data_IF_720494881238
#
_entry.id   IF_720494881238
#
_cell.length_a   1.000
_cell.length_b   1.000
_cell.length_c   1.000
_cell.angle_alpha   90.00
_cell.angle_beta   90.00
_cell.angle_gamma   90.00
#
_symmetry.space_group_name_H-M   'P 1'
#
loop_
_entity.id
_entity.type
_entity.pdbx_description
1 polymer ?
#
# COMPACT_ATOMS: atom_id res chain seq x y z
N UNK A 1 10.43 -4.71 21.89
CA UNK A 1 9.88 -3.46 20.94
C UNK A 1 9.00 -3.24 19.31
N UNK A 2 8.02 -2.76 19.66
CA UNK A 2 7.55 -2.81 18.07
C UNK A 2 8.19 -1.81 17.67
N UNK A 3 8.85 -1.55 16.83
CA UNK A 3 9.22 -0.41 15.68
C UNK A 3 8.25 0.18 15.02
N UNK A 4 8.32 1.73 14.92
CA UNK A 4 7.60 2.27 14.01
C UNK A 4 8.08 2.50 12.69
N UNK A 5 7.43 3.09 11.62
CA UNK A 5 7.59 3.91 10.50
C UNK A 5 8.63 5.37 11.18
N UNK A 6 8.45 5.87 11.82
CA UNK A 6 9.07 6.79 12.06
C UNK A 6 10.63 6.29 12.33
N UNK A 7 10.77 4.81 12.87
CA UNK A 7 11.96 4.46 13.23
C UNK A 7 12.87 4.28 11.94
N UNK A 8 12.34 4.16 10.78
CA UNK A 8 12.56 4.15 9.87
C UNK A 8 13.73 5.10 9.43
N UNK A 9 15.23 4.23 8.85
CA UNK A 9 16.14 5.17 9.00
C UNK A 9 16.06 6.29 7.50
N UNK A 10 17.25 7.26 7.95
CA UNK A 10 17.56 7.85 6.93
C UNK A 10 18.14 7.41 5.42
N UNK A 11 17.74 7.69 4.16
CA UNK A 11 18.12 7.10 3.24
C UNK A 11 17.63 5.11 3.16
N UNK A 12 17.00 4.97 3.87
CA UNK A 12 16.73 3.80 3.52
C UNK A 12 15.30 3.76 2.24
N UNK A 13 15.73 2.41 1.23
CA UNK A 13 14.27 1.89 0.68
C UNK A 13 13.44 1.29 1.64
N UNK A 14 12.47 1.59 0.86
CA UNK A 14 11.06 1.25 1.94
C UNK A 14 10.11 0.93 0.90
N UNK A 15 9.99 -0.52 1.53
CA UNK A 15 8.59 -1.13 0.51
C UNK A 15 7.02 -0.67 1.39
N UNK A 16 6.18 -0.41 0.79
CA UNK A 16 4.98 0.38 1.38
C UNK A 16 3.93 -0.76 0.60
N UNK A 17 3.01 -1.31 2.46
CA UNK A 17 1.95 -1.48 1.55
C UNK A 17 0.74 -0.89 1.63
N UNK A 18 0.15 -1.17 0.77
CA UNK A 18 -1.59 -0.23 0.46
C UNK A 18 -2.26 0.51 1.58
N UNK A 19 -2.43 -0.08 2.96
CA UNK A 19 -2.98 0.64 4.14
C UNK A 19 -2.03 1.88 4.34
N UNK A 20 -0.61 1.88 4.50
CA UNK A 20 -0.04 2.82 4.77
C UNK A 20 -0.39 4.04 3.51
N UNK A 21 -0.72 4.02 2.48
CA UNK A 21 -1.00 4.78 1.43
C UNK A 21 -2.17 5.12 2.01
N UNK A 22 -3.25 4.79 1.83
CA UNK A 22 -4.50 4.77 1.92
C UNK A 22 -4.94 5.53 3.17
N UNK A 23 -3.91 5.06 4.49
CA UNK A 23 -4.65 6.18 5.85
C UNK A 23 -3.70 7.13 5.63
N UNK A 24 -3.02 7.68 4.63
CA UNK A 24 -2.12 8.66 4.41
C UNK A 24 -3.13 9.83 3.91
N UNK A 25 -3.91 8.95 2.73
CA UNK A 25 -4.35 10.10 1.98
C UNK A 25 -6.21 10.65 2.47
N UNK A 26 -6.60 9.77 3.54
CA UNK A 26 -8.08 9.85 4.37
C UNK A 26 -7.72 10.05 5.60
N UNK A 27 -8.04 11.14 6.07
CA UNK A 27 -8.06 12.33 7.20
C UNK A 27 -8.96 11.83 8.77
N UNK A 28 -9.84 11.44 8.18
CA UNK A 28 -10.50 10.26 9.21
C UNK A 28 -10.05 8.87 9.45
N UNK A 29 -9.08 8.37 9.43
CA UNK A 29 -8.19 7.62 9.61
C UNK A 29 -7.33 8.00 10.81
N UNK A 30 -7.03 6.63 12.12
CA UNK A 30 -6.22 7.33 13.11
C UNK A 30 -5.11 7.32 12.95
N UNK A 31 -4.45 6.69 11.78
CA UNK A 31 -3.08 6.22 11.71
C UNK A 31 -2.50 7.72 10.34
N UNK A 32 -3.49 8.17 9.90
CA UNK A 32 -3.31 9.78 8.94
C UNK A 32 -1.65 10.31 9.27
N UNK A 33 -1.83 11.00 10.09
CA UNK A 33 -0.59 12.15 10.40
C UNK A 33 0.42 11.37 10.06
N UNK A 34 0.79 10.07 11.06
CA UNK A 34 1.60 9.11 10.97
C UNK A 34 2.70 9.25 9.38
N UNK A 35 1.44 8.56 8.80
CA UNK A 35 1.51 7.73 7.68
C UNK A 35 1.87 8.72 6.53
N UNK A 36 0.85 10.55 6.61
CA UNK A 36 1.40 11.14 6.11
C UNK A 36 2.66 11.69 6.16
N UNK A 37 3.60 11.67 7.32
CA UNK A 37 4.72 12.37 7.66
C UNK A 37 5.51 11.22 7.03
N UNK A 38 5.72 10.04 7.23
CA UNK A 38 6.03 9.02 6.36
C UNK A 38 6.37 9.43 4.41
N UNK A 39 4.90 9.69 3.58
CA UNK A 39 5.24 10.30 2.42
C UNK A 39 5.61 11.39 2.50
N UNK A 40 5.84 12.39 3.33
CA UNK A 40 6.40 14.05 3.12
C UNK A 40 7.52 13.23 3.56
N UNK A 41 8.14 12.34 4.09
CA UNK A 41 9.86 12.23 4.06
C UNK A 41 10.42 11.69 2.63
N UNK A 42 9.38 11.32 2.41
CA UNK A 42 9.70 10.36 0.89
C UNK A 42 10.20 11.85 -0.28
N UNK A 43 8.87 12.48 -0.36
CA UNK A 43 9.01 13.64 -1.12
C UNK A 43 10.35 14.66 -0.54
N UNK A 44 10.94 14.78 -0.11
CA UNK A 44 11.93 15.46 0.90
C UNK A 44 13.29 14.46 0.47
N UNK A 45 13.10 13.12 -0.15
CA UNK A 45 14.33 12.25 -0.30
C UNK A 45 14.99 11.84 0.79
N UNK A 46 14.34 11.83 2.02
CA UNK A 46 15.00 11.35 3.27
C UNK A 46 14.99 10.01 3.25
N UNK A 47 14.21 9.07 2.45
CA UNK A 47 13.44 8.14 2.34
C UNK A 47 13.47 7.48 1.17
N UNK A 48 13.70 6.06 0.61
CA UNK A 48 13.09 6.10 -0.90
C UNK A 48 12.04 5.23 -0.71
N UNK A 49 10.76 5.57 -0.98
CA UNK A 49 9.20 4.78 -1.36
C UNK A 49 9.52 4.01 -2.47
N UNK A 50 8.32 2.51 -2.21
CA UNK A 50 8.86 1.70 -3.46
C UNK A 50 7.28 1.26 -3.08
N UNK A 51 6.66 0.81 -4.18
CA UNK A 51 4.87 0.43 -4.54
C UNK A 51 5.57 -0.97 -5.37
N UNK A 52 4.70 -1.96 -5.26
CA UNK A 52 4.11 -2.67 -6.63
C UNK A 52 3.45 -2.78 -7.17
N UNK A 53 3.33 -2.56 -8.65
CA UNK A 53 2.15 -2.29 -9.38
C UNK A 53 0.69 -2.71 -8.57
N UNK A 54 0.71 -4.06 -8.48
CA UNK A 54 0.01 -4.67 -7.73
C UNK A 54 -0.59 -3.40 -6.13
N UNK A 55 0.34 -3.66 -5.51
CA UNK A 55 0.06 -2.33 -4.54
C UNK A 55 -0.91 -1.24 -5.03
N UNK A 56 -0.55 -0.56 -5.81
CA UNK A 56 -0.26 0.35 -6.75
C UNK A 56 -1.80 0.56 -7.06
N UNK A 57 -2.63 -0.65 -7.70
CA UNK A 57 -3.74 -0.71 -8.06
C UNK A 57 -4.87 -0.85 -7.08
N UNK A 58 -4.34 -1.45 -5.29
CA UNK A 58 -4.93 -1.83 -4.66
C UNK A 58 -5.33 -0.82 -4.28
N UNK A 59 -4.42 0.33 -4.03
CA UNK A 59 -4.40 1.90 -3.44
C UNK A 59 -5.66 2.41 -4.38
N UNK A 60 -5.25 2.29 -5.65
CA UNK A 60 -6.66 3.01 -6.63
C UNK A 60 -7.91 2.69 -6.82
N UNK A 61 -7.99 1.60 -6.03
CA UNK A 61 -9.00 0.80 -6.40
C UNK A 61 -9.63 0.59 -4.87
N UNK A 62 -9.58 0.78 -3.49
CA UNK A 62 -9.84 0.97 -2.15
C UNK A 62 -10.63 3.01 -2.03
N UNK A 63 -9.20 3.59 -2.99
CA UNK A 63 -9.84 4.87 -2.79
C UNK A 63 -11.04 5.14 -3.72
N UNK A 64 -11.29 4.41 -4.85
CA UNK A 64 -13.07 4.63 -5.47
C UNK A 64 -13.71 4.50 -4.35
N UNK A 65 -13.44 2.77 -3.22
CA UNK A 65 -14.30 2.22 -2.48
C UNK A 65 -14.75 3.64 -1.47
N UNK A 66 -13.73 4.20 -0.90
CA UNK A 66 -13.85 4.74 0.14
C UNK A 66 -14.19 6.30 -0.13
N UNK A 67 -14.22 6.78 -1.29
CA UNK A 67 -14.91 8.20 -1.95
C UNK A 67 -15.85 7.82 -2.21
N UNK A 68 -17.03 7.15 -2.54
CA UNK A 68 -17.73 6.12 -2.78
C UNK A 68 -18.73 6.03 -1.35
N UNK A 69 -18.15 5.57 -0.27
CA UNK A 69 -18.48 5.62 1.15
C UNK A 69 -19.12 6.83 1.74
N UNK A 70 -17.71 7.98 1.32
CA UNK A 70 -17.82 9.19 1.90
C UNK A 70 -19.24 9.83 1.80
N UNK A 71 -19.83 9.53 0.44
CA UNK A 71 -21.02 10.03 0.06
C UNK A 71 -22.78 9.12 0.73
N UNK A 72 -22.49 8.31 1.81
CA UNK A 72 -23.01 7.55 2.52
C UNK A 72 -24.13 7.35 2.05
N UNK A 73 -24.14 6.86 0.80
CA UNK A 73 -25.30 5.78 0.14
C UNK A 73 -25.30 4.48 0.55
N UNK A 74 -24.07 3.91 0.85
CA UNK A 74 -23.48 2.78 1.58
C UNK A 74 -23.00 2.55 2.62
N UNK A 75 -22.80 1.46 3.39
CA UNK A 75 -22.23 1.52 4.55
C UNK A 75 -20.68 0.35 4.71
N UNK A 76 -21.42 -0.30 3.77
CA UNK A 76 -20.41 -1.24 3.74
C UNK A 76 -19.30 -1.64 2.65
N UNK A 77 -18.17 -1.84 2.32
CA UNK A 77 -17.46 -1.51 1.31
C UNK A 77 -17.28 -2.61 0.64
N UNK A 78 -18.43 -3.75 0.63
CA UNK A 78 -18.78 -5.33 0.02
C UNK A 78 -20.21 -4.26 -0.66
N UNK A 79 -20.78 -3.92 -0.52
CA UNK A 79 -22.28 -2.84 -1.00
C UNK A 79 -21.48 -2.17 -1.94
N UNK A 80 -20.27 -1.40 -1.21
CA UNK A 80 -20.06 -0.23 -2.42
C UNK A 80 -19.65 -0.67 -3.77
N UNK A 81 -18.56 -2.14 -3.73
CA UNK A 81 -18.04 -2.68 -4.71
C UNK A 81 -19.52 -3.22 -5.50
N UNK A 82 -20.26 -3.79 -4.69
CA UNK A 82 -21.65 -4.44 -5.91
C UNK A 82 -22.05 -3.19 -6.40
N UNK A 83 -22.67 -2.13 -5.65
CA UNK A 83 -23.10 -1.10 -6.60
C UNK A 83 -22.21 -0.56 -7.69
N UNK A 84 -21.15 -0.33 -7.66
CA UNK A 84 -20.06 0.97 -8.73
C UNK A 84 -19.92 -0.51 -9.88
N UNK A 85 -19.64 -1.41 -9.41
CA UNK A 85 -20.41 -2.67 -10.89
C UNK A 85 -20.88 -2.64 -11.66
N UNK A 86 -22.72 -1.68 -10.84
CA UNK A 86 -24.00 -2.09 -11.51
C UNK A 86 -23.93 -0.42 -11.73
N UNK A 87 -22.97 0.65 -11.69
CA UNK A 87 -23.12 2.01 -11.98
C UNK A 87 -22.27 2.29 -12.51
N UNK A 88 -21.66 2.08 -13.74
CA UNK A 88 -20.41 2.97 -14.11
C UNK A 88 -20.55 4.17 -14.44
N UNK A 89 -21.78 4.66 -14.04
CA UNK A 89 -21.83 6.39 -14.31
C UNK A 89 -20.84 6.56 -13.25
N UNK A 90 -21.08 6.26 -12.02
CA UNK A 90 -20.87 6.23 -10.68
C UNK A 90 -19.23 6.66 -10.60
N UNK A 91 -18.47 5.21 -11.31
CA UNK A 91 -17.34 5.04 -11.75
C UNK A 91 -16.69 6.17 -11.88
N UNK A 92 -17.65 6.87 -13.27
CA UNK A 92 -17.44 8.24 -13.97
C UNK A 92 -17.01 9.44 -13.54
N UNK A 93 -18.01 9.53 -12.61
CA UNK A 93 -18.02 10.62 -11.65
C UNK A 93 -17.19 10.39 -10.12
N UNK A 94 -16.14 9.33 -10.43
CA UNK A 94 -15.38 9.60 -8.56
C UNK A 94 -13.98 10.58 -9.46
N UNK A 95 -13.25 10.95 -8.50
CA UNK A 95 -12.32 12.11 -8.70
C UNK A 95 -10.88 11.50 -7.83
N UNK A 96 -10.96 11.27 -6.61
CA UNK A 96 -9.74 11.07 -5.67
C UNK A 96 -8.80 10.23 -6.53
N UNK A 97 -9.22 8.73 -7.17
CA UNK A 97 -7.90 7.95 -8.20
C UNK A 97 -7.61 8.55 -9.01
N UNK A 98 -8.10 9.57 -9.82
CA UNK A 98 -7.75 10.25 -10.41
C UNK A 98 -6.22 11.08 -10.60
N UNK A 99 -6.45 11.39 -9.36
CA UNK A 99 -4.98 12.64 -8.92
C UNK A 99 -4.12 11.48 -8.13
N UNK A 100 -4.27 10.46 -7.46
CA UNK A 100 -3.46 9.25 -7.01
C UNK A 100 -2.28 9.40 -7.34
N UNK A 101 -1.90 8.44 -8.72
CA UNK A 101 -0.94 8.12 -9.42
C UNK A 101 0.12 9.57 -9.64
N UNK A 102 -0.37 10.74 -9.78
CA UNK A 102 0.04 12.01 -9.90
C UNK A 102 0.66 12.01 -8.62
N UNK A 103 0.00 12.25 -7.62
CA UNK A 103 0.41 12.24 -6.28
C UNK A 103 1.69 11.56 -5.62
N UNK A 104 1.95 10.27 -6.09
CA UNK A 104 2.56 9.11 -5.48
C UNK A 104 3.76 9.63 -6.33
N UNK A 105 3.63 10.29 -7.37
CA UNK A 105 4.95 10.64 -8.32
C UNK A 105 5.24 11.98 -7.92
N UNK A 106 4.60 12.68 -7.21
CA UNK A 106 5.02 14.04 -6.21
C UNK A 106 5.78 13.66 -5.32
N UNK A 107 5.23 12.94 -4.65
CA UNK A 107 5.58 12.22 -3.61
C UNK A 107 7.24 10.99 -3.84
N UNK A 108 7.71 11.24 -5.28
CA UNK A 108 8.80 10.31 -5.76
C UNK A 108 8.37 9.02 -4.66
N UNK A 109 7.27 8.30 -5.34
CA UNK A 109 7.48 7.09 -5.44
C UNK A 109 7.79 6.16 -6.42
N UNK A 110 8.89 4.96 -6.66
CA UNK A 110 9.19 4.53 -7.27
C UNK A 110 7.79 3.35 -8.06
N UNK A 111 7.19 2.94 -8.82
CA UNK A 111 6.35 1.70 -8.64
C UNK A 111 7.20 0.81 -9.47
N UNK A 112 7.11 -0.31 -8.70
CA UNK A 112 8.14 -1.54 -9.52
C UNK A 112 7.05 -2.76 -10.52
N UNK A 113 7.93 -3.17 -11.38
CA UNK A 113 7.16 -3.56 -12.14
C UNK A 113 6.77 -5.22 -11.44
N UNK A 114 5.88 -5.32 -12.06
CA UNK A 114 5.30 -7.12 -11.69
C UNK A 114 5.68 -7.83 -12.88
N UNK A 115 5.99 -9.28 -12.72
CA UNK A 115 6.59 -10.23 -14.29
C UNK A 115 5.88 -11.77 -13.63
N UNK A 116 5.95 -12.42 -14.84
CA UNK A 116 5.86 -14.06 -14.06
C UNK A 116 7.02 -14.64 -13.26
N UNK A 117 8.05 -13.68 -13.14
CA UNK A 117 9.30 -14.39 -12.39
C UNK A 117 8.44 -14.20 -11.06
N UNK A 118 8.27 -13.05 -10.29
CA UNK A 118 7.55 -12.71 -9.11
C UNK A 118 6.28 -13.87 -8.99
N UNK A 119 5.77 -13.65 -9.58
CA UNK A 119 4.20 -15.02 -10.11
C UNK A 119 4.73 -16.28 -9.24
N UNK A 120 5.55 -16.65 -9.98
CA UNK A 120 6.31 -17.89 -9.79
C UNK A 120 6.77 -18.12 -8.24
N UNK A 121 7.86 -17.32 -8.51
CA UNK A 121 8.47 -17.58 -7.29
C UNK A 121 7.65 -17.02 -5.54
N UNK A 122 6.90 -16.32 -5.68
CA UNK A 122 5.72 -15.91 -4.93
C UNK A 122 5.35 -16.85 -3.92
N UNK A 123 5.48 -18.00 -5.32
CA UNK A 123 4.92 -19.31 -4.48
C UNK A 123 5.44 -19.65 -3.24
N UNK A 124 7.06 -19.79 -2.80
CA UNK A 124 7.40 -20.29 -2.00
C UNK A 124 7.01 -19.76 -0.14
N UNK A 125 6.32 -18.12 -0.32
CA UNK A 125 6.03 -17.35 0.69
C UNK A 125 4.45 -18.15 0.86
N UNK A 126 3.94 -18.34 0.32
CA UNK A 126 2.72 -19.09 0.33
C UNK A 126 2.62 -20.59 0.98
N UNK A 127 3.58 -21.35 0.54
CA UNK A 127 3.90 -22.59 1.30
C UNK A 127 4.37 -22.59 2.07
N UNK A 128 5.27 -21.39 2.66
CA UNK A 128 6.45 -21.86 3.54
C UNK A 128 5.42 -20.69 4.91
N UNK A 129 5.07 -19.72 4.75
CA UNK A 129 4.51 -19.03 5.77
C UNK A 129 3.08 -18.46 5.86
N UNK A 130 2.27 -18.94 4.73
CA UNK A 130 0.65 -18.93 4.84
C UNK A 130 0.32 -17.25 4.03
N UNK A 131 0.92 -16.71 3.14
CA UNK A 131 0.97 -15.52 3.11
C UNK A 131 -0.51 -15.34 1.77
N UNK A 132 -1.22 -14.40 1.10
CA UNK A 132 -1.90 -14.33 0.76
C UNK A 132 -0.80 -14.09 -0.68
N UNK A 133 -1.91 -14.18 -1.73
CA UNK A 133 -1.10 -13.92 -3.19
C UNK A 133 -0.35 -12.55 -2.88
N UNK A 134 -1.60 -11.06 -2.85
CA UNK A 134 -0.34 -9.75 -2.92
C UNK A 134 0.64 -9.40 -2.06
N UNK A 135 0.39 -10.19 -1.00
CA UNK A 135 1.50 -10.05 0.41
C UNK A 135 2.61 -10.93 -0.04
N UNK A 136 2.61 -12.24 -0.87
CA UNK A 136 3.41 -12.42 -1.32
C UNK A 136 4.18 -12.22 -2.79
N UNK A 137 3.49 -12.16 -3.58
CA UNK A 137 3.90 -10.96 -4.69
C UNK A 137 4.82 -9.89 -4.13
N UNK A 138 4.48 -9.20 -3.01
CA UNK A 138 5.04 -7.98 -2.78
C UNK A 138 6.60 -8.16 -2.05
N UNK A 139 6.74 -9.66 -1.27
CA UNK A 139 8.06 -10.08 -0.84
C UNK A 139 9.28 -10.39 -2.06
N UNK A 140 7.89 -11.43 -2.97
CA UNK A 140 9.47 -11.82 -4.32
C UNK A 140 10.09 -10.20 -4.70
N UNK A 141 9.14 -8.89 -4.83
CA UNK A 141 9.75 -8.10 -5.05
C UNK A 141 10.85 -7.77 -4.47
N UNK A 142 10.42 -7.35 -3.25
CA UNK A 142 11.46 -7.01 -2.11
C UNK A 142 12.95 -7.71 -1.80
N UNK A 143 12.70 -8.83 -2.36
CA UNK A 143 13.71 -10.20 -2.27
C UNK A 143 14.64 -9.66 -3.86
N UNK A 144 13.79 -9.58 -4.70
CA UNK A 144 14.37 -9.16 -6.07
C UNK A 144 15.58 -7.24 -6.09
N UNK A 145 14.53 -6.82 -5.46
CA UNK A 145 15.41 -5.30 -5.18
C UNK A 145 15.94 -5.36 -4.00
N UNK A 146 16.21 -6.56 -3.11
CA UNK A 146 17.07 -6.03 -2.17
C UNK A 146 16.30 -5.01 -0.84
N UNK A 147 15.23 -4.96 -0.86
CA UNK A 147 14.54 -4.32 -0.24
C UNK A 147 14.78 -5.05 1.68
N UNK A 148 14.55 -4.44 2.23
CA UNK A 148 14.80 -5.23 3.67
C UNK A 148 13.59 -4.82 4.70
N UNK A 149 13.01 -2.70 4.63
CA UNK A 149 11.92 -2.16 5.53
C UNK A 149 10.35 -2.41 4.65
N UNK A 150 9.55 -3.05 5.30
CA UNK A 150 8.47 -2.62 4.98
C UNK A 150 7.45 -1.99 5.58
N UNK A 151 6.62 -1.08 5.47
CA UNK A 151 5.76 -0.13 6.27
C UNK A 151 4.43 -1.24 6.05
N UNK A 152 4.22 -1.52 7.01
CA UNK A 152 2.63 -1.95 6.88
C UNK A 152 1.83 -1.81 8.28
N UNK A 153 0.65 -1.92 7.97
CA UNK A 153 -0.27 -2.29 9.75
C UNK A 153 -0.50 -4.05 9.87
N UNK A 154 -0.20 -4.69 8.12
CA UNK A 154 -0.43 -6.22 8.88
C UNK A 154 0.55 -7.02 9.68
N UNK A 155 -0.12 -7.74 10.42
CA UNK A 155 0.62 -8.90 11.41
C UNK A 155 1.34 -10.06 10.82
N UNK A 156 0.88 -10.41 9.62
CA UNK A 156 0.75 -11.48 8.87
C UNK A 156 2.56 -11.50 8.30
N UNK A 157 3.38 -9.96 8.25
CA UNK A 157 4.26 -9.64 7.67
C UNK A 157 5.58 -10.28 9.12
N UNK A 158 4.81 -9.66 10.53
CA UNK A 158 5.57 -9.93 11.27
C UNK A 158 6.88 -11.36 11.46
N UNK A 159 5.98 -12.61 10.96
CA UNK A 159 6.87 -13.29 10.97
C UNK A 159 7.69 -13.60 10.07
N UNK A 160 8.29 -13.16 8.97
CA UNK A 160 8.61 -13.16 7.53
C UNK A 160 10.54 -12.88 8.05
N UNK A 161 11.56 -14.04 8.12
CA UNK A 161 12.57 -13.75 9.09
C UNK A 161 13.27 -12.57 7.34
N UNK A 162 13.93 -11.83 7.91
CA UNK A 162 14.89 -10.70 7.29
C UNK A 162 14.15 -9.73 6.88
N UNK A 163 12.90 -9.48 7.40
CA UNK A 163 12.27 -8.63 6.82
C UNK A 163 12.07 -7.51 8.23
N UNK A 164 12.42 -6.33 7.88
CA UNK A 164 12.24 -5.02 9.04
C UNK A 164 11.13 -4.74 9.25
N UNK A 165 9.97 -4.98 9.35
CA UNK A 165 8.43 -4.85 9.58
C UNK A 165 8.43 -3.26 10.61
N UNK A 166 7.93 -2.43 9.58
CA UNK A 166 7.82 -1.09 10.53
C UNK A 166 6.21 -0.70 10.30
N UNK A 167 5.44 -0.10 11.44
CA UNK A 167 4.29 -0.11 11.89
C UNK A 167 3.63 1.50 12.14
N UNK A 168 2.48 2.03 11.68
CA UNK A 168 1.92 3.25 11.80
C UNK A 168 1.74 2.94 13.48
N UNK A 169 1.80 4.15 14.27
CA UNK A 169 2.01 3.82 15.85
C UNK A 169 1.96 5.33 16.12
#
# INVERSE_FOLDING_TARGET
MSKTIQDIPHQATVMLDANIVVYALFPQVSYHAVCKALLARGARGEVQLRLTVSTAADILHRAMIWEFLAQGQVQRSADAVTYLKQHPETVQQLTRYKSILRDLTQAKFLILPLTYRELHGSRQYREQYGLMTNDSLMLAVMQRERIQYLATNDLDFERMPGIAVRRPM
#
